data_IF_226638851666
#
_entry.id   IF_226638851666
#
_cell.length_a   1.000
_cell.length_b   1.000
_cell.length_c   1.000
_cell.angle_alpha   90.00
_cell.angle_beta   90.00
_cell.angle_gamma   90.00
#
_symmetry.space_group_name_H-M   'P 1'
#
loop_
_entity.id
_entity.type
_entity.pdbx_description
1 polymer ?
#
# COMPACT_ATOMS: atom_id res chain seq x y z
N UNK A 1 0.46 18.69 -3.14
CA UNK A 1 -0.79 17.64 -3.62
C UNK A 1 -1.88 18.25 -3.41
N UNK A 2 -2.80 18.15 -4.07
CA UNK A 2 -4.20 18.79 -3.38
C UNK A 2 -5.27 17.34 -2.86
N UNK A 3 -5.66 18.20 -1.71
CA UNK A 3 -6.76 16.81 -1.26
C UNK A 3 -8.21 17.17 -1.29
N UNK A 4 -9.11 15.94 -1.61
CA UNK A 4 -10.55 15.61 -1.62
C UNK A 4 -11.21 14.65 -0.63
N UNK A 5 -12.18 15.01 -0.08
CA UNK A 5 -13.13 13.93 0.49
C UNK A 5 -13.36 12.35 -0.04
N UNK A 6 -13.21 11.26 0.40
CA UNK A 6 -13.74 10.12 0.11
C UNK A 6 -14.40 9.58 1.12
N UNK A 7 -15.83 9.92 0.83
CA UNK A 7 -17.03 9.41 2.63
C UNK A 7 -16.37 10.24 3.51
N UNK A 8 -15.69 9.97 4.57
CA UNK A 8 -15.39 10.48 6.09
C UNK A 8 -13.70 11.04 5.89
N UNK A 9 -13.06 10.22 4.65
CA UNK A 9 -11.93 10.49 4.61
C UNK A 9 -11.39 11.65 3.91
N UNK A 10 -9.96 12.51 4.43
CA UNK A 10 -9.63 13.54 3.46
C UNK A 10 -7.97 12.76 2.47
N UNK A 11 -8.02 12.35 1.29
CA UNK A 11 -7.09 11.97 0.87
C UNK A 11 -6.20 13.20 -0.44
N UNK A 12 -5.21 12.68 -0.92
CA UNK A 12 -4.80 13.24 -1.70
C UNK A 12 -5.45 12.38 -3.08
N UNK A 13 -5.49 13.98 -4.04
CA UNK A 13 -6.03 13.53 -5.32
C UNK A 13 -5.28 12.39 -5.95
N UNK A 14 -4.20 11.96 -5.98
CA UNK A 14 -3.17 11.28 -6.61
C UNK A 14 -2.98 10.14 -5.55
N UNK A 15 -3.20 9.27 -5.62
CA UNK A 15 -2.73 8.11 -4.28
C UNK A 15 -1.34 7.16 -5.25
N UNK A 16 -0.85 6.29 -4.48
CA UNK A 16 0.24 5.33 -5.32
C UNK A 16 -0.23 3.77 -5.06
N UNK A 17 -0.20 2.99 -6.08
CA UNK A 17 -0.63 1.86 -6.79
C UNK A 17 0.59 0.95 -6.34
N UNK A 18 0.39 -0.21 -5.96
CA UNK A 18 1.31 -1.13 -6.16
C UNK A 18 1.22 -2.53 -6.67
N UNK A 19 0.48 -2.51 -6.98
CA UNK A 19 0.27 -3.34 -8.52
C UNK A 19 0.72 -3.39 -9.81
N UNK A 20 1.94 -5.12 -9.34
CA UNK A 20 3.26 -5.08 -10.64
C UNK A 20 4.17 -4.68 -10.61
N UNK A 21 4.06 -3.07 -9.92
CA UNK A 21 5.59 -2.35 -9.43
C UNK A 21 6.14 -2.49 -8.12
N UNK A 22 5.59 -3.46 -7.11
CA UNK A 22 6.17 -3.67 -5.82
C UNK A 22 6.34 -5.07 -5.93
N UNK A 23 5.25 -5.83 -7.12
CA UNK A 23 6.06 -7.37 -6.99
C UNK A 23 7.37 -7.85 -7.45
N UNK A 24 8.06 -7.01 -7.12
CA UNK A 24 9.50 -7.21 -7.00
C UNK A 24 10.61 -8.38 -6.04
N UNK A 25 11.10 -9.10 -6.62
CA UNK A 25 12.03 -9.81 -5.30
C UNK A 25 12.76 -8.94 -4.88
N UNK A 26 13.62 -9.76 -3.44
CA UNK A 26 14.19 -8.88 -2.62
C UNK A 26 15.69 -7.75 -3.05
N UNK A 27 15.74 -8.16 -4.21
CA UNK A 27 17.19 -7.28 -4.74
C UNK A 27 16.29 -5.84 -5.43
N UNK A 28 15.28 -5.95 -5.62
CA UNK A 28 14.11 -4.98 -6.17
C UNK A 28 13.79 -3.71 -4.82
N UNK A 29 14.02 -4.16 -3.86
CA UNK A 29 13.66 -3.64 -2.17
C UNK A 29 14.11 -2.07 -2.27
N UNK A 30 15.69 -2.10 -2.49
CA UNK A 30 16.10 -0.28 -2.73
C UNK A 30 15.45 0.24 -3.56
N UNK A 31 15.07 -0.29 -4.67
CA UNK A 31 14.36 0.79 -5.62
C UNK A 31 12.67 0.96 -5.41
N UNK A 32 12.22 0.32 -4.92
CA UNK A 32 10.93 0.20 -4.35
C UNK A 32 11.21 1.22 -3.21
N UNK A 33 11.82 1.14 -1.96
CA UNK A 33 12.15 2.06 -1.26
C UNK A 33 11.97 3.61 -2.21
N UNK A 34 12.95 3.93 -2.89
CA UNK A 34 13.24 5.15 -3.03
C UNK A 34 12.03 5.32 -4.26
N UNK A 35 11.21 4.89 -4.78
CA UNK A 35 9.96 5.17 -5.08
C UNK A 35 8.79 5.49 -4.10
N UNK A 36 8.68 4.53 -3.35
CA UNK A 36 7.53 4.89 -2.34
C UNK A 36 8.06 5.82 -1.64
N UNK A 37 9.40 6.69 -0.62
CA UNK A 37 9.69 8.02 -0.68
C UNK A 37 9.51 9.06 -1.41
N UNK A 38 9.89 8.65 -2.50
CA UNK A 38 9.71 10.21 -3.50
C UNK A 38 8.32 10.08 -3.30
N UNK A 39 7.24 9.46 -3.61
CA UNK A 39 6.00 9.49 -3.48
C UNK A 39 5.37 10.30 -2.23
N UNK A 40 5.46 10.14 -0.86
CA UNK A 40 5.26 10.26 -0.14
C UNK A 40 5.88 12.09 -0.26
N UNK A 41 7.04 12.12 -0.36
CA UNK A 41 7.77 13.56 -0.54
C UNK A 41 6.55 14.34 -1.70
N UNK A 42 5.81 13.88 -2.61
CA UNK A 42 5.42 14.33 -3.82
C UNK A 42 3.69 14.97 -2.79
N UNK A 43 3.74 13.98 -2.01
CA UNK A 43 2.30 14.11 -1.17
C UNK A 43 1.17 13.04 -1.40
N UNK A 44 1.89 12.07 -2.12
CA UNK A 44 0.74 10.69 -2.60
C UNK A 44 0.83 9.94 -1.30
N UNK A 45 0.22 9.96 -0.43
CA UNK A 45 0.27 9.38 1.13
C UNK A 45 -1.26 7.94 0.86
N UNK A 46 -2.34 8.04 0.07
CA UNK A 46 -2.68 7.43 -0.30
C UNK A 46 -2.68 5.99 -1.06
N UNK A 47 -2.06 4.92 -0.10
CA UNK A 47 -1.74 3.60 -1.08
C UNK A 47 -2.20 2.53 -1.37
N UNK A 48 -2.22 1.90 -2.80
CA UNK A 48 -3.53 0.87 -2.92
C UNK A 48 -2.28 -0.04 -2.89
N UNK A 49 -3.26 -1.19 -2.21
CA UNK A 49 -2.29 -2.93 -2.03
C UNK A 49 -3.51 -4.10 -2.62
N UNK A 50 -3.61 -5.21 -2.38
CA UNK A 50 -4.00 -6.19 -2.38
C UNK A 50 -3.09 -7.65 -2.59
N UNK A 51 -3.79 -8.15 -1.72
CA UNK A 51 -3.06 -9.79 -1.37
C UNK A 51 -3.13 -10.32 -2.74
N UNK A 52 -3.77 -10.23 -3.62
CA UNK A 52 -3.06 -10.52 -5.56
C UNK A 52 -2.29 -9.78 -5.88
N UNK A 53 -1.28 -8.82 -5.20
CA UNK A 53 -0.46 -8.16 -5.84
C UNK A 53 0.86 -8.76 -5.61
N UNK A 54 0.96 -10.33 -5.09
CA UNK A 54 2.37 -11.03 -5.12
C UNK A 54 3.12 -10.69 -3.67
N UNK A 55 4.12 -9.95 -3.68
CA UNK A 55 4.66 -9.71 -3.04
C UNK A 55 4.86 -7.92 -2.49
N UNK A 56 3.57 -7.09 -3.13
CA UNK A 56 3.57 -5.74 -2.94
C UNK A 56 3.16 -5.63 -1.58
N UNK A 57 2.21 -6.34 -0.71
CA UNK A 57 2.10 -5.80 0.68
C UNK A 57 3.21 -5.64 1.68
N UNK A 58 4.21 -6.72 1.34
CA UNK A 58 5.19 -7.08 2.30
C UNK A 58 6.28 -6.08 1.60
N UNK A 59 6.58 -5.53 0.88
CA UNK A 59 7.73 -4.58 -0.06
C UNK A 59 7.45 -3.22 0.32
N UNK A 60 5.95 -2.72 -0.40
CA UNK A 60 5.37 -1.45 0.68
C UNK A 60 5.38 -1.06 2.30
N UNK A 61 4.93 -2.55 2.81
CA UNK A 61 5.03 -2.61 4.25
C UNK A 61 6.57 -1.63 4.78
N UNK A 62 7.68 -2.54 4.51
CA UNK A 62 8.98 -2.52 4.47
C UNK A 62 9.58 -0.70 4.08
N UNK A 63 8.81 -0.49 2.73
CA UNK A 63 9.33 0.61 1.97
C UNK A 63 8.87 1.74 3.04
N UNK A 64 7.61 1.76 3.65
CA UNK A 64 6.55 3.12 4.68
C UNK A 64 7.81 3.29 5.61
N UNK A 65 8.19 2.25 6.69
CA UNK A 65 9.49 1.92 7.61
C UNK A 65 8.74 2.97 8.69
N UNK A 66 9.46 4.19 8.99
CA UNK A 66 8.56 5.01 10.06
C UNK A 66 7.74 6.20 9.55
N UNK A 67 7.38 6.08 8.30
CA UNK A 67 6.22 7.33 8.18
C UNK A 67 5.24 6.48 7.21
N UNK A 68 5.05 5.04 8.15
CA UNK A 68 3.75 4.46 7.97
C UNK A 68 2.27 5.22 8.47
N UNK A 69 2.39 6.38 9.68
CA UNK A 69 2.16 6.44 10.46
C UNK A 69 1.52 7.92 9.39
N UNK A 70 2.22 8.18 8.17
CA UNK A 70 1.73 9.19 7.63
C UNK A 70 0.85 9.18 6.15
N UNK A 71 0.22 7.65 5.92
CA UNK A 71 -0.53 7.39 4.94
C UNK A 71 -1.69 6.58 5.43
N UNK A 72 -2.36 6.74 4.28
CA UNK A 72 -4.07 5.79 4.40
C UNK A 72 -3.34 4.62 3.47
N UNK A 73 -3.74 3.20 3.79
CA UNK A 73 -3.39 2.49 3.28
C UNK A 73 -4.72 1.56 2.97
N UNK A 74 -5.40 1.41 1.76
CA UNK A 74 -6.43 0.81 1.13
C UNK A 74 -5.83 -0.59 0.73
N UNK A 75 -5.81 -1.58 1.64
CA UNK A 75 -5.54 -3.08 0.77
C UNK A 75 -7.26 -3.56 0.64
N UNK A 76 -6.71 -4.48 -0.12
CA UNK A 76 -8.53 -5.86 -0.38
C UNK A 76 -8.58 -6.82 0.02
N UNK A 77 -10.18 -7.72 0.06
CA UNK A 77 -9.90 -9.01 0.51
C UNK A 77 -10.48 -9.54 -0.88
N UNK A 78 -9.67 -10.50 -1.44
CA UNK A 78 -9.56 -10.86 -2.53
C UNK A 78 -10.37 -12.69 -2.70
N UNK A 79 -11.43 -12.95 -1.81
CA UNK A 79 -12.00 -14.24 -1.59
C UNK A 79 -13.75 -14.07 -1.39
N UNK A 80 -14.24 -15.15 -1.53
CA UNK A 80 -15.92 -14.92 -1.43
C UNK A 80 -15.94 -16.00 -0.24
N UNK A 81 -14.85 -16.44 0.32
CA UNK A 81 -15.24 -17.50 1.82
C UNK A 81 -14.55 -16.18 2.65
N UNK A 82 -15.40 -16.48 4.16
CA UNK A 82 -15.26 -15.91 4.99
C UNK A 82 -13.66 -15.84 6.08
N UNK A 83 -13.95 -16.85 6.16
CA UNK A 83 -12.70 -17.90 7.17
C UNK A 83 -11.08 -17.49 6.23
N UNK A 84 -10.89 -17.35 5.04
CA UNK A 84 -10.62 -17.25 4.21
C UNK A 84 -9.97 -15.04 3.93
N UNK A 85 -11.21 -15.07 4.38
CA UNK A 85 -11.08 -12.88 4.29
C UNK A 85 -10.44 -12.42 5.31
N UNK A 86 -11.24 -13.59 6.86
CA UNK A 86 -10.12 -12.89 8.26
C UNK A 86 -8.90 -13.58 8.10
N UNK A 87 -8.46 -14.48 7.50
CA UNK A 87 -6.93 -14.70 7.16
C UNK A 87 -5.89 -13.64 6.54
N UNK A 88 -6.70 -13.11 5.45
CA UNK A 88 -5.91 -12.51 4.74
C UNK A 88 -6.17 -11.41 4.91
N UNK A 89 -6.74 -10.43 6.07
CA UNK A 89 -6.81 -9.18 6.73
C UNK A 89 -5.72 -9.30 7.85
N UNK A 90 -5.59 -10.74 8.51
CA UNK A 90 -4.72 -10.89 9.73
C UNK A 90 -3.08 -11.02 8.63
N UNK A 91 -2.92 -11.73 7.59
CA UNK A 91 -1.55 -11.87 6.83
C UNK A 91 -1.28 -10.34 6.34
N UNK A 92 -2.49 -9.84 5.65
CA UNK A 92 -2.19 -7.81 5.63
C UNK A 92 -1.49 -7.04 6.41
N UNK A 93 -1.84 -7.45 7.97
CA UNK A 93 -1.24 -6.66 9.14
C UNK A 93 0.02 -7.18 9.21
N UNK A 94 0.48 -8.19 9.52
CA UNK A 94 1.64 -8.98 9.76
C UNK A 94 2.68 -8.19 9.87
#
# INVERSE_FOLDING_TARGET
MQHRPIAALFVPVVGMGTSRTLDVPSRGQPLANQVTQSALDAGSTLIDSSPMYGRAEAVVGKALGDRRGETLIATKVWTEDDEEAERQIDASLA
#
